data_IF_065772296759
#
_entry.id   IF_065772296759
#
_cell.length_a   1.000
_cell.length_b   1.000
_cell.length_c   1.000
_cell.angle_alpha   90.00
_cell.angle_beta   90.00
_cell.angle_gamma   90.00
#
_symmetry.space_group_name_H-M   'P 1'
#
loop_
_entity.id
_entity.type
_entity.pdbx_description
1 polymer ?
#
# COMPACT_ATOMS: atom_id res chain seq x y z
N UNK A 1 -2.47 13.31 -18.40
CA UNK A 1 -1.76 12.34 -19.63
C UNK A 1 -0.64 11.56 -18.55
N UNK A 2 -0.84 10.21 -19.00
CA UNK A 2 0.31 9.33 -18.59
C UNK A 2 1.02 8.77 -18.85
N UNK A 3 1.92 8.69 -18.62
CA UNK A 3 3.52 8.38 -19.20
C UNK A 3 4.10 6.68 -18.43
N UNK A 4 4.71 6.11 -19.05
CA UNK A 4 5.01 4.74 -18.64
C UNK A 4 7.13 5.23 -18.78
N UNK A 5 7.28 4.68 -17.42
CA UNK A 5 8.79 4.46 -16.98
C UNK A 5 9.38 3.17 -16.56
N UNK A 6 10.48 2.89 -17.49
CA UNK A 6 11.50 1.72 -16.61
C UNK A 6 11.82 2.24 -15.74
N UNK A 7 12.11 1.46 -14.36
CA UNK A 7 12.56 1.76 -12.94
C UNK A 7 12.18 -0.10 -12.63
N UNK A 8 13.00 0.23 -11.48
CA UNK A 8 12.79 -1.11 -10.24
C UNK A 8 11.88 -0.22 -9.25
N UNK A 9 11.18 -1.10 -8.70
CA UNK A 9 10.46 -0.69 -7.62
C UNK A 9 11.01 0.33 -6.40
N UNK A 10 12.39 0.23 -6.19
CA UNK A 10 12.75 0.88 -5.01
C UNK A 10 13.16 2.29 -5.86
N UNK A 11 13.53 1.96 -6.87
CA UNK A 11 13.91 3.93 -7.86
C UNK A 11 12.32 4.58 -7.63
N UNK A 12 11.61 3.70 -8.36
CA UNK A 12 10.19 4.50 -8.09
C UNK A 12 9.53 4.92 -6.55
N UNK A 13 9.89 4.28 -5.74
CA UNK A 13 9.42 4.36 -4.16
C UNK A 13 10.34 5.77 -3.99
N UNK A 14 11.77 5.64 -3.79
CA UNK A 14 12.68 7.01 -3.54
C UNK A 14 12.10 8.07 -4.65
N UNK A 15 11.86 8.20 -6.05
CA UNK A 15 11.19 9.08 -6.68
C UNK A 15 10.03 9.63 -5.95
N UNK A 16 8.93 8.83 -5.23
CA UNK A 16 7.81 9.75 -4.70
C UNK A 16 7.83 9.70 -2.79
N UNK A 17 9.45 9.87 -2.19
CA UNK A 17 9.82 9.47 -1.07
C UNK A 17 8.79 11.12 -0.08
N UNK A 18 8.41 12.20 -0.81
CA UNK A 18 7.81 13.50 -0.10
C UNK A 18 6.43 12.39 0.09
N UNK A 19 5.77 11.78 0.02
CA UNK A 19 4.65 11.55 -0.54
C UNK A 19 4.42 9.94 0.98
N UNK A 20 3.52 10.03 2.03
CA UNK A 20 3.22 8.85 3.14
C UNK A 20 2.91 7.69 2.13
N UNK A 21 3.59 6.96 2.53
CA UNK A 21 3.38 5.07 1.62
C UNK A 21 3.86 4.32 2.26
N UNK A 22 3.35 3.22 1.79
CA UNK A 22 4.26 2.11 2.21
C UNK A 22 4.61 1.11 1.15
N UNK A 23 5.51 0.25 0.94
CA UNK A 23 6.11 -0.95 0.36
C UNK A 23 5.17 -2.36 0.90
N UNK A 24 4.00 -2.44 0.40
CA UNK A 24 2.49 -3.19 0.91
C UNK A 24 3.29 -4.81 0.49
N UNK A 25 3.58 -4.80 -0.81
CA UNK A 25 4.25 -5.99 -1.10
C UNK A 25 5.56 -5.97 -1.88
N UNK A 26 6.32 -6.93 -2.53
CA UNK A 26 7.47 -6.64 -3.17
C UNK A 26 7.70 -6.30 -4.34
N UNK A 27 6.14 -5.96 -5.11
CA UNK A 27 6.01 -5.14 -6.38
C UNK A 27 4.77 -4.14 -6.10
N UNK A 28 4.55 -4.30 -4.77
CA UNK A 28 3.70 -2.90 -4.74
C UNK A 28 3.86 -2.00 -3.64
N UNK A 29 4.01 -0.58 -3.85
CA UNK A 29 3.83 0.82 -3.04
C UNK A 29 2.92 1.37 -2.66
N UNK A 30 1.92 1.61 -2.20
CA UNK A 30 0.43 2.42 -1.77
C UNK A 30 0.78 3.76 -0.99
N UNK A 31 0.28 4.96 -1.68
CA UNK A 31 0.08 6.09 -0.65
C UNK A 31 -0.66 5.98 -0.11
N UNK A 32 -0.79 6.26 1.48
CA UNK A 32 -1.85 6.62 2.33
C UNK A 32 -2.98 6.90 1.98
N UNK A 33 -3.21 8.35 1.00
CA UNK A 33 -4.42 9.25 0.98
C UNK A 33 -5.29 8.40 -0.79
N UNK A 34 -4.64 7.33 -1.07
CA UNK A 34 -5.00 6.42 -1.96
C UNK A 34 -5.62 5.79 -1.63
N UNK A 35 -5.55 5.19 -0.53
CA UNK A 35 -6.23 3.49 0.41
C UNK A 35 -7.99 4.33 0.75
N UNK A 36 -8.72 3.73 0.20
CA UNK A 36 -10.21 3.64 0.18
C UNK A 36 -10.87 2.81 1.57
N UNK A 37 -10.00 1.72 1.81
CA UNK A 37 -10.60 0.35 2.27
C UNK A 37 -9.70 -0.46 2.49
N UNK A 38 -9.46 -1.18 3.41
CA UNK A 38 -8.97 -2.12 4.00
C UNK A 38 -9.25 -3.48 4.27
N UNK A 39 -8.99 -4.75 3.59
CA UNK A 39 -10.11 -5.89 3.87
C UNK A 39 -9.08 -7.08 4.56
N UNK A 40 -10.23 -7.87 4.95
CA UNK A 40 -9.18 -9.36 4.63
C UNK A 40 -8.48 -9.81 6.06
N UNK A 41 -7.87 -10.96 6.14
CA UNK A 41 -7.05 -11.16 7.14
C UNK A 41 -5.62 -10.70 7.42
N UNK A 42 -4.57 -10.77 8.29
CA UNK A 42 -3.87 -11.07 8.17
C UNK A 42 -2.87 -11.98 6.90
N UNK A 43 -3.25 -13.10 6.65
CA UNK A 43 -2.88 -13.89 5.74
C UNK A 43 -3.62 -13.67 4.40
N UNK A 44 -4.25 -12.98 4.17
CA UNK A 44 -4.96 -12.23 2.84
C UNK A 44 -5.18 -10.96 2.72
N UNK A 45 -4.66 -10.11 2.86
CA UNK A 45 -4.93 -8.45 3.68
C UNK A 45 -4.98 -7.87 2.19
N UNK A 46 -5.47 -7.03 1.78
CA UNK A 46 -5.58 -6.48 0.74
C UNK A 46 -6.43 -4.49 0.98
N UNK A 47 -5.71 -3.77 0.10
CA UNK A 47 -6.06 -2.42 0.13
C UNK A 47 -7.00 -2.20 -1.50
N UNK A 48 -8.12 -1.32 -0.94
CA UNK A 48 -8.62 -0.72 -2.35
C UNK A 48 -8.37 0.53 -2.02
N UNK A 49 -7.60 0.51 -3.22
CA UNK A 49 -7.07 2.05 -4.08
C UNK A 49 -8.51 3.02 -4.23
N UNK A 50 -7.88 4.22 -4.64
CA UNK A 50 -8.82 5.31 -5.77
C UNK A 50 -8.79 4.44 -6.63
N UNK A 51 -10.10 4.45 -7.85
CA UNK A 51 -9.69 4.00 -9.36
C UNK A 51 -10.03 2.58 -9.27
N UNK A 52 -10.48 1.70 -8.16
CA UNK A 52 -10.47 0.22 -8.27
C UNK A 52 -10.08 -0.88 -8.68
N UNK A 53 -8.44 -0.16 -8.26
CA UNK A 53 -7.24 -0.56 -8.01
C UNK A 53 -7.36 -1.56 -6.78
N UNK A 54 -6.92 -3.17 -7.01
CA UNK A 54 -6.93 -3.98 -5.03
C UNK A 54 -5.25 -4.13 -5.30
N UNK A 55 -4.61 -3.65 -3.94
CA UNK A 55 -3.47 -3.63 -3.76
C UNK A 55 -2.90 -5.15 -2.81
N UNK A 56 -2.39 -5.91 -2.66
CA UNK A 56 -1.81 -6.83 -2.12
C UNK A 56 -0.79 -6.74 -0.79
N UNK A 57 -1.41 -7.02 0.64
CA UNK A 57 -0.20 -6.66 0.93
C UNK A 57 0.08 -8.02 1.54
N UNK A 58 2.00 -8.13 1.55
CA UNK A 58 2.91 -9.55 2.30
C UNK A 58 2.43 -9.54 3.34
N UNK A 59 2.35 -10.93 4.23
CA UNK A 59 2.57 -11.34 5.67
C UNK A 59 3.26 -10.06 5.92
N UNK A 60 4.36 -9.68 6.20
CA UNK A 60 5.37 -8.60 6.93
C UNK A 60 5.14 -7.37 6.99
N UNK A 61 4.23 -7.11 5.98
CA UNK A 61 4.16 -5.76 5.47
C UNK A 61 2.77 -5.26 6.51
N UNK A 62 2.07 -6.40 7.08
CA UNK A 62 0.77 -6.01 7.71
C UNK A 62 1.67 -6.00 9.34
N UNK A 63 2.37 -5.56 9.80
CA UNK A 63 3.48 -5.20 11.04
C UNK A 63 3.86 -3.47 10.56
N UNK A 64 4.02 -3.15 9.16
CA UNK A 64 4.33 -1.81 9.07
C UNK A 64 3.01 -0.93 9.01
N UNK A 65 1.77 -2.07 8.81
CA UNK A 65 0.28 -1.06 7.99
C UNK A 65 0.16 -0.82 9.65
N UNK A 66 0.49 -1.74 10.37
CA UNK A 66 -0.12 -1.48 11.59
C UNK A 66 1.02 -0.62 12.99
N UNK A 67 2.19 -0.67 12.57
CA UNK A 67 2.65 0.97 13.26
C UNK A 67 2.40 2.08 12.65
N UNK A 68 2.76 1.99 11.21
CA UNK A 68 1.55 3.18 10.58
C UNK A 68 0.32 3.70 10.85
N UNK A 69 -0.37 2.68 11.90
CA UNK A 69 -1.62 2.85 12.18
C UNK A 69 -2.62 3.29 11.30
N UNK A 70 -2.15 2.13 9.67
CA UNK A 70 -3.01 1.77 8.70
C UNK A 70 -4.39 1.32 9.22
N UNK A 71 -4.09 0.27 10.30
CA UNK A 71 -5.11 -0.77 10.50
C UNK A 71 -5.78 -0.27 11.89
N UNK A 72 -6.82 0.65 11.86
CA UNK A 72 -7.13 1.52 13.25
C UNK A 72 -7.21 0.48 14.38
N UNK A 73 -7.79 0.46 15.55
CA UNK A 73 -8.69 -0.69 16.03
C UNK A 73 -9.95 -0.97 15.51
N UNK A 74 -10.15 -2.18 15.32
CA UNK A 74 -11.63 -2.85 14.58
C UNK A 74 -12.75 -2.04 14.69
N UNK A 75 -13.47 -1.76 13.80
CA UNK A 75 -14.40 -1.15 14.42
C UNK A 75 -15.55 -2.70 14.30
N UNK A 76 -16.27 -2.60 15.31
CA UNK A 76 -17.41 -4.07 16.22
C UNK A 76 -17.51 -5.36 15.23
#
# INVERSE_FOLDING_TARGET
MARLVHMTLSEAIDAVSPTDGLKTHRSWWVARHAVERIEGTPRAMRLHLRGGVSAPVARGAVVLLREAGWLGATAA
#
